data_IF_355385725152
#
_entry.id   IF_355385725152
#
_cell.length_a   1.000
_cell.length_b   1.000
_cell.length_c   1.000
_cell.angle_alpha   90.00
_cell.angle_beta   90.00
_cell.angle_gamma   90.00
#
_symmetry.space_group_name_H-M   'P 1'
#
loop_
_entity.id
_entity.type
_entity.pdbx_description
1 polymer ?
#
# COMPACT_ATOMS: atom_id res chain seq x y z
N UNK A 1 -36.56 -11.87 60.40
CA UNK A 1 -36.10 -10.84 58.90
C UNK A 1 -35.10 -10.52 58.69
N UNK A 2 -34.21 -10.27 59.19
CA UNK A 2 -33.00 -9.04 58.62
C UNK A 2 -31.75 -10.26 58.27
N UNK A 3 -31.73 -11.66 58.52
CA UNK A 3 -30.78 -12.42 58.27
C UNK A 3 -30.81 -12.76 56.63
N UNK A 4 -31.93 -13.08 56.30
CA UNK A 4 -31.99 -13.50 55.04
C UNK A 4 -31.68 -12.64 53.49
N UNK A 5 -32.25 -11.29 54.12
CA UNK A 5 -31.46 -9.70 53.48
C UNK A 5 -30.23 -9.93 53.24
N UNK A 6 -29.63 -10.55 54.13
CA UNK A 6 -27.44 -10.41 53.86
C UNK A 6 -27.18 -11.43 53.38
N UNK A 7 -27.59 -12.42 53.22
CA UNK A 7 -27.77 -13.27 52.09
C UNK A 7 -27.76 -13.38 50.73
N UNK A 8 -28.78 -12.71 50.43
CA UNK A 8 -29.32 -12.33 49.09
C UNK A 8 -28.39 -11.27 48.52
N UNK A 9 -28.07 -10.38 49.57
CA UNK A 9 -27.38 -9.05 49.20
C UNK A 9 -25.84 -9.78 48.55
N UNK A 10 -25.04 -10.96 49.20
CA UNK A 10 -24.09 -11.25 48.68
C UNK A 10 -24.09 -12.45 48.10
N UNK A 11 -25.17 -12.98 47.63
CA UNK A 11 -25.51 -13.40 46.25
C UNK A 11 -25.39 -13.13 44.95
N UNK A 12 -25.98 -11.85 45.83
CA UNK A 12 -26.26 -10.51 44.48
C UNK A 12 -24.57 -10.48 43.87
N UNK A 13 -23.84 -10.02 45.04
CA UNK A 13 -22.83 -9.44 44.36
C UNK A 13 -21.45 -10.29 43.91
N UNK A 14 -21.99 -11.43 44.50
CA UNK A 14 -20.86 -12.86 43.85
C UNK A 14 -21.01 -12.80 42.29
N UNK A 15 -22.33 -12.30 41.48
CA UNK A 15 -23.02 -12.99 40.42
C UNK A 15 -22.57 -11.63 39.47
N UNK A 16 -22.54 -10.70 40.34
CA UNK A 16 -22.31 -9.34 39.35
C UNK A 16 -20.47 -9.64 38.94
N UNK A 17 -19.94 -9.83 40.33
CA UNK A 17 -18.38 -10.22 40.08
C UNK A 17 -17.81 -11.22 39.07
N UNK A 18 -18.72 -12.23 38.93
CA UNK A 18 -18.37 -13.49 37.90
C UNK A 18 -18.56 -12.92 36.35
N UNK A 19 -19.74 -12.39 36.49
CA UNK A 19 -20.07 -11.68 34.98
C UNK A 19 -19.52 -10.46 34.18
N UNK A 20 -18.53 -10.10 35.41
CA UNK A 20 -17.70 -8.68 34.75
C UNK A 20 -16.66 -9.08 34.39
N UNK A 21 -16.46 -10.67 34.76
CA UNK A 21 -14.61 -11.04 34.33
C UNK A 21 -14.64 -12.01 33.26
N UNK A 22 -16.02 -12.16 32.82
CA UNK A 22 -16.34 -13.01 31.24
C UNK A 22 -16.45 -12.27 29.93
N UNK A 23 -16.56 -10.90 30.14
CA UNK A 23 -16.63 -9.43 29.28
C UNK A 23 -15.27 -9.30 28.50
N UNK A 24 -13.85 -9.58 29.13
CA UNK A 24 -12.77 -9.04 29.17
C UNK A 24 -11.75 -10.38 27.91
N UNK A 25 -12.69 -10.89 27.72
CA UNK A 25 -12.27 -12.13 26.50
C UNK A 25 -12.64 -11.84 25.45
N UNK A 26 -12.52 -10.75 24.78
CA UNK A 26 -13.13 -10.12 23.37
C UNK A 26 -12.28 -8.80 22.85
N UNK A 27 -11.22 -8.54 23.36
CA UNK A 27 -10.02 -7.75 22.10
C UNK A 27 -9.48 -8.87 21.13
N UNK A 28 -10.14 -9.22 20.28
CA UNK A 28 -9.39 -9.60 19.07
C UNK A 28 -7.84 -8.65 19.13
N UNK A 29 -6.90 -9.74 18.82
CA UNK A 29 -5.59 -8.73 18.60
C UNK A 29 -5.51 -8.30 16.98
N UNK A 30 -4.97 -7.55 16.91
CA UNK A 30 -4.97 -7.18 15.63
C UNK A 30 -3.87 -8.31 15.18
N UNK A 31 -4.12 -8.83 13.68
CA UNK A 31 -3.22 -9.49 12.93
C UNK A 31 -1.97 -9.28 13.62
N UNK A 32 -1.31 -10.15 13.93
CA UNK A 32 -0.01 -9.82 14.50
C UNK A 32 0.55 -9.99 13.05
N UNK A 33 1.54 -8.76 11.97
CA UNK A 33 2.07 -8.99 10.91
C UNK A 33 3.36 -9.65 11.74
N UNK A 34 3.51 -10.90 11.33
CA UNK A 34 5.00 -11.40 11.71
C UNK A 34 5.97 -10.61 10.97
N UNK A 35 6.67 -9.87 11.86
CA UNK A 35 8.08 -9.30 11.11
C UNK A 35 8.42 -10.61 11.16
N UNK A 36 9.38 -10.56 10.08
CA UNK A 36 10.49 -11.62 9.81
C UNK A 36 11.71 -11.11 10.32
N UNK A 37 12.17 -11.49 11.27
CA UNK A 37 13.46 -10.80 11.75
C UNK A 37 14.83 -10.93 10.59
N UNK A 38 14.82 -9.43 10.70
CA UNK A 38 16.00 -9.03 9.87
C UNK A 38 17.73 -9.28 10.36
N UNK A 39 17.59 -11.10 9.76
CA UNK A 39 18.65 -11.71 10.21
C UNK A 39 18.91 -12.23 9.51
N UNK A 40 19.84 -12.27 9.15
CA UNK A 40 21.07 -13.44 7.56
C UNK A 40 19.76 -14.74 6.83
N UNK A 41 18.57 -14.29 6.53
CA UNK A 41 18.33 -15.52 5.47
C UNK A 41 17.29 -14.39 4.27
N UNK A 42 17.66 -14.78 3.20
CA UNK A 42 16.49 -14.59 2.32
C UNK A 42 15.49 -14.12 2.62
N UNK A 43 13.99 -13.38 1.93
CA UNK A 43 12.78 -13.16 2.15
C UNK A 43 11.96 -13.72 0.63
N UNK A 44 10.56 -13.88 1.38
CA UNK A 44 9.74 -14.02 -0.47
C UNK A 44 8.46 -13.25 -0.58
N UNK A 45 8.32 -13.22 -1.49
CA UNK A 45 7.02 -12.21 -1.43
C UNK A 45 6.20 -13.05 -2.72
N UNK A 46 4.63 -12.92 -2.96
CA UNK A 46 3.85 -13.62 -3.74
C UNK A 46 2.85 -12.48 -4.62
N UNK A 47 3.62 -12.26 -5.61
CA UNK A 47 2.77 -11.17 -6.40
C UNK A 47 1.53 -11.38 -6.47
N UNK A 48 0.53 -10.06 -7.77
CA UNK A 48 -1.08 -10.40 -7.88
C UNK A 48 -0.82 -11.37 -9.17
N UNK A 49 0.07 -11.74 -9.89
CA UNK A 49 -0.35 -13.66 -10.95
C UNK A 49 0.00 -14.50 -9.89
N UNK A 50 -0.27 -14.60 -8.60
CA UNK A 50 0.57 -15.95 -7.56
C UNK A 50 1.92 -15.98 -7.91
N UNK A 51 2.91 -15.56 -8.67
CA UNK A 51 4.24 -15.64 -8.46
C UNK A 51 4.80 -15.56 -7.42
N UNK A 52 5.60 -16.63 -6.89
CA UNK A 52 6.49 -16.75 -5.63
C UNK A 52 8.01 -15.97 -6.21
N UNK A 53 8.17 -14.82 -5.74
CA UNK A 53 10.03 -14.72 -6.03
C UNK A 53 10.33 -14.78 -4.71
N UNK A 54 11.85 -15.22 -4.71
CA UNK A 54 12.31 -15.11 -3.21
C UNK A 54 13.57 -14.52 -3.65
N UNK A 55 14.23 -13.57 -2.68
CA UNK A 55 15.24 -13.02 -2.83
C UNK A 55 16.37 -13.22 -1.44
N UNK A 56 17.50 -13.37 -1.57
CA UNK A 56 18.58 -13.68 -1.06
C UNK A 56 19.34 -12.45 -0.52
N UNK A 57 18.80 -11.58 -1.24
CA UNK A 57 19.49 -10.18 -0.60
C UNK A 57 18.45 -8.63 -1.11
N UNK A 58 18.16 -7.89 -0.23
CA UNK A 58 17.85 -6.30 -0.67
C UNK A 58 17.80 -6.28 -2.48
N UNK A 59 16.83 -5.94 -3.36
CA UNK A 59 16.78 -5.57 -4.47
C UNK A 59 18.10 -3.84 -4.54
N UNK A 60 18.86 -4.10 -5.65
CA UNK A 60 19.79 -2.96 -5.38
C UNK A 60 19.66 -2.27 -6.73
N UNK A 61 19.02 -2.87 -7.89
CA UNK A 61 18.86 -2.23 -8.95
C UNK A 61 17.27 -2.27 -9.56
N UNK A 62 16.74 -1.70 -8.85
CA UNK A 62 15.26 -1.44 -9.09
C UNK A 62 14.67 -0.96 -10.24
N UNK A 63 13.99 -1.41 -11.10
CA UNK A 63 13.39 -0.63 -12.78
C UNK A 63 11.57 -0.90 -12.23
N UNK A 64 10.83 0.86 -12.13
CA UNK A 64 10.16 0.63 -12.14
C UNK A 64 8.93 1.07 -13.52
N UNK A 65 8.00 0.03 -13.80
CA UNK A 65 6.97 0.32 -15.16
C UNK A 65 6.04 0.83 -14.93
N UNK A 66 5.73 1.41 -13.74
CA UNK A 66 4.19 2.15 -13.24
C UNK A 66 4.22 3.26 -12.45
N UNK A 67 4.01 5.09 -12.70
CA UNK A 67 4.00 5.83 -12.28
C UNK A 67 3.38 5.69 -10.94
N UNK A 68 2.67 4.93 -10.50
CA UNK A 68 1.89 4.64 -9.09
C UNK A 68 3.31 4.47 -8.27
N UNK A 69 4.33 3.20 -8.44
CA UNK A 69 5.10 2.60 -8.21
C UNK A 69 5.92 3.44 -8.11
N UNK A 70 6.87 4.69 -8.75
CA UNK A 70 7.73 5.52 -8.98
C UNK A 70 7.32 6.51 -7.73
N UNK A 71 6.15 6.80 -7.49
CA UNK A 71 6.48 7.51 -6.60
C UNK A 71 6.23 7.29 -5.32
N UNK A 72 6.13 5.94 -5.18
CA UNK A 72 6.05 5.05 -3.73
C UNK A 72 7.66 4.84 -3.69
N UNK A 73 8.06 4.63 -4.43
CA UNK A 73 9.62 4.36 -4.69
C UNK A 73 10.28 5.30 -4.17
N UNK A 74 10.30 6.63 -4.85
CA UNK A 74 10.76 7.90 -4.51
C UNK A 74 10.60 8.34 -3.05
N UNK A 75 9.89 7.97 -2.08
CA UNK A 75 9.75 8.39 -0.69
C UNK A 75 9.94 7.34 -0.07
N UNK A 76 10.53 5.49 -0.45
CA UNK A 76 10.88 4.93 0.20
C UNK A 76 12.21 4.56 -0.14
N UNK A 77 12.84 4.36 -1.20
CA UNK A 77 14.14 3.86 -1.59
C UNK A 77 14.92 4.67 -1.87
N UNK A 78 16.34 4.42 -1.80
CA UNK A 78 17.10 5.38 -2.01
C UNK A 78 17.62 5.43 -3.27
N UNK A 79 17.96 6.77 -3.62
CA UNK A 79 17.74 6.88 -5.59
C UNK A 79 19.09 5.67 -6.21
N UNK A 80 20.10 5.59 -5.13
CA UNK A 80 21.26 4.47 -6.11
C UNK A 80 20.45 3.16 -6.51
N UNK A 81 19.74 2.98 -5.51
CA UNK A 81 19.12 1.78 -5.60
C UNK A 81 17.96 1.36 -6.83
N UNK A 82 17.42 2.70 -7.19
CA UNK A 82 16.63 2.83 -8.26
C UNK A 82 17.29 2.71 -9.92
N UNK A 83 17.49 1.85 -10.63
CA UNK A 83 17.69 1.66 -11.58
C UNK A 83 17.37 2.79 -12.92
N UNK A 84 16.01 2.73 -12.84
CA UNK A 84 15.04 3.57 -13.76
C UNK A 84 13.58 3.44 -13.13
N UNK A 85 12.98 4.67 -13.48
CA UNK A 85 11.41 5.31 -13.63
C UNK A 85 11.12 5.35 -14.81
N UNK A 86 9.55 5.53 -14.77
CA UNK A 86 8.88 6.09 -16.45
C UNK A 86 9.50 7.50 -16.05
N UNK A 87 9.11 7.85 -17.76
CA UNK A 87 9.31 9.44 -18.12
C UNK A 87 7.98 9.84 -17.84
N UNK A 88 7.01 9.70 -16.77
CA UNK A 88 5.96 9.84 -16.51
C UNK A 88 6.70 10.83 -14.93
N UNK A 89 7.30 10.06 -14.60
CA UNK A 89 8.07 10.79 -13.40
C UNK A 89 8.36 12.19 -13.10
N UNK A 90 8.57 12.54 -14.44
CA UNK A 90 9.79 14.07 -14.51
C UNK A 90 8.39 14.89 -14.58
N UNK A 91 7.07 14.55 -14.82
CA UNK A 91 6.48 15.33 -15.62
C UNK A 91 5.49 15.91 -14.10
N UNK A 92 6.25 17.10 -13.99
CA UNK A 92 5.42 17.90 -11.91
C UNK A 92 4.08 18.22 -12.68
N UNK A 93 3.18 18.54 -13.79
CA UNK A 93 1.87 18.25 -14.17
C UNK A 93 1.10 16.76 -13.61
N UNK A 94 1.89 15.77 -13.84
CA UNK A 94 1.45 14.71 -13.72
C UNK A 94 1.99 13.95 -12.19
N UNK A 95 3.27 14.04 -12.19
CA UNK A 95 3.68 13.37 -10.41
C UNK A 95 3.95 14.17 -9.51
N UNK A 96 3.29 14.73 -8.16
CA UNK A 96 3.95 15.38 -7.48
C UNK A 96 5.37 14.94 -7.04
N UNK A 97 5.63 13.86 -7.34
CA UNK A 97 7.33 13.33 -6.84
C UNK A 97 8.26 13.86 -8.46
N UNK A 98 8.13 14.48 -8.70
CA UNK A 98 9.15 15.14 -9.96
C UNK A 98 10.17 15.64 -9.66
N UNK A 99 10.15 16.45 -8.49
CA UNK A 99 11.32 16.86 -7.60
C UNK A 99 12.44 15.71 -7.09
N UNK A 100 11.48 14.78 -7.13
CA UNK A 100 12.43 13.80 -6.34
C UNK A 100 13.23 13.21 -7.55
N UNK A 101 12.36 12.65 -8.53
CA UNK A 101 12.50 12.04 -9.71
C UNK A 101 13.81 12.14 -10.59
N UNK A 102 14.14 13.77 -10.45
CA UNK A 102 15.92 14.18 -10.49
C UNK A 102 16.70 13.35 -9.71
N UNK A 103 16.78 12.56 -8.96
CA UNK A 103 17.88 11.67 -8.38
C UNK A 103 18.01 10.29 -9.05
N UNK A 104 17.16 10.00 -9.88
CA UNK A 104 17.37 8.71 -10.69
C UNK A 104 17.57 8.77 -11.75
N UNK A 105 18.91 8.72 -12.21
CA UNK A 105 18.97 8.69 -13.74
C UNK A 105 18.38 8.35 -15.17
N UNK A 106 18.21 6.91 -15.12
CA UNK A 106 17.41 6.19 -15.95
C UNK A 106 16.10 6.12 -15.94
N UNK A 107 15.77 6.20 -17.39
CA UNK A 107 13.75 6.50 -17.68
C UNK A 107 13.72 5.17 -18.54
N UNK A 108 12.20 4.68 -18.67
CA UNK A 108 12.10 3.37 -19.50
C UNK A 108 10.99 4.02 -19.60
N UNK A 109 10.94 3.23 -21.06
CA UNK A 109 9.30 3.18 -21.63
C UNK A 109 8.83 1.88 -21.66
N UNK A 110 7.27 1.57 -20.69
CA UNK A 110 7.00 0.61 -21.00
C UNK A 110 6.34 -0.06 -22.11
N UNK A 111 6.77 -1.46 -21.60
CA UNK A 111 6.28 -2.24 -23.15
C UNK A 111 7.67 -2.70 -24.13
N UNK A 112 8.67 -2.10 -23.85
CA UNK A 112 10.51 -1.61 -24.39
C UNK A 112 11.22 -3.12 -23.69
N UNK A 113 11.40 -3.80 -24.09
CA UNK A 113 12.05 -5.00 -23.29
C UNK A 113 13.36 -4.64 -23.33
N UNK A 114 14.09 -4.48 -24.79
CA UNK A 114 15.40 -3.81 -24.48
C UNK A 114 15.83 -2.96 -23.73
N UNK A 115 15.02 -1.70 -23.86
CA UNK A 115 14.81 -0.66 -22.66
C UNK A 115 15.24 -1.13 -20.93
N UNK A 116 14.70 -1.98 -20.68
CA UNK A 116 14.52 -2.59 -19.17
C UNK A 116 15.53 -3.50 -19.25
N UNK A 117 15.89 -4.17 -19.79
CA UNK A 117 17.49 -5.23 -19.83
C UNK A 117 18.59 -4.30 -19.66
N UNK A 118 18.44 -3.21 -20.70
CA UNK A 118 19.83 -2.07 -20.76
C UNK A 118 20.19 -1.60 -19.52
N UNK A 119 19.27 -1.70 -18.52
CA UNK A 119 19.47 -1.25 -16.88
C UNK A 119 19.75 -1.86 -15.63
N UNK A 120 19.90 -3.55 -16.70
CA UNK A 120 20.20 -5.15 -15.28
C UNK A 120 19.70 -4.77 -14.31
N UNK A 121 17.86 -4.81 -14.05
CA UNK A 121 17.27 -4.89 -13.28
C UNK A 121 17.49 -6.08 -12.77
N UNK A 122 17.69 -6.04 -10.82
CA UNK A 122 17.58 -7.15 -10.69
C UNK A 122 16.33 -7.97 -9.61
N UNK A 123 15.18 -6.46 -10.15
CA UNK A 123 13.89 -6.38 -9.83
C UNK A 123 13.31 -5.10 -10.67
N UNK A 124 12.44 -6.11 -11.58
CA UNK A 124 11.06 -4.99 -12.16
C UNK A 124 10.08 -4.82 -11.64
N UNK A 125 9.24 -3.41 -11.20
CA UNK A 125 7.75 -3.59 -10.64
C UNK A 125 6.92 -3.09 -11.82
N UNK A 126 5.79 -3.73 -12.04
CA UNK A 126 5.01 -3.75 -12.98
C UNK A 126 3.34 -3.29 -12.48
N UNK A 127 2.51 -3.03 -13.34
CA UNK A 127 1.00 -2.79 -12.71
C UNK A 127 0.46 -3.91 -13.18
N UNK A 128 -0.41 -4.28 -12.88
CA UNK A 128 -1.46 -5.92 -13.40
C UNK A 128 -1.99 -5.34 -14.72
N UNK A 129 -2.06 -4.39 -15.18
CA UNK A 129 -2.68 -4.01 -16.60
C UNK A 129 -1.25 -4.54 -17.77
N UNK A 130 0.11 -4.66 -17.07
CA UNK A 130 0.65 -4.54 -17.96
C UNK A 130 0.14 -6.09 -18.85
N UNK A 131 1.05 -6.22 -20.13
CA UNK A 131 0.59 -7.15 -21.12
C UNK A 131 1.27 -8.75 -20.33
N UNK A 132 0.48 -9.97 -19.88
CA UNK A 132 1.65 -10.88 -19.60
C UNK A 132 2.46 -11.53 -20.50
N UNK A 133 2.48 -11.17 -21.49
CA UNK A 133 3.69 -11.82 -22.45
C UNK A 133 4.86 -11.27 -22.07
N UNK A 134 4.67 -9.77 -21.68
CA UNK A 134 5.75 -8.64 -21.85
C UNK A 134 6.15 -9.26 -20.39
N UNK A 135 5.24 -9.51 -19.55
CA UNK A 135 6.00 -10.25 -17.94
C UNK A 135 6.73 -11.30 -18.21
N UNK A 136 6.18 -12.49 -19.41
CA UNK A 136 6.69 -13.65 -19.29
C UNK A 136 8.34 -13.60 -20.15
N UNK A 137 8.50 -12.77 -20.87
CA UNK A 137 9.33 -12.32 -21.44
C UNK A 137 10.77 -11.57 -20.58
N UNK A 138 10.47 -11.12 -20.07
CA UNK A 138 10.99 -10.12 -18.22
C UNK A 138 11.71 -11.31 -17.76
N UNK A 139 10.70 -12.41 -17.22
CA UNK A 139 11.00 -13.61 -16.31
C UNK A 139 11.90 -14.15 -17.36
N UNK A 140 11.70 -14.80 -18.06
CA UNK A 140 12.38 -15.58 -19.32
C UNK A 140 13.87 -14.98 -19.31
N UNK A 141 14.13 -13.82 -19.25
CA UNK A 141 15.84 -13.26 -19.54
C UNK A 141 16.24 -13.38 -18.18
N UNK A 142 15.28 -13.90 -16.97
CA UNK A 142 16.08 -14.30 -15.58
C UNK A 142 16.05 -12.81 -14.47
N UNK A 143 15.04 -12.16 -15.19
CA UNK A 143 14.93 -10.67 -14.17
C UNK A 143 13.31 -10.83 -13.28
N UNK A 144 13.65 -10.79 -11.73
CA UNK A 144 12.52 -11.05 -11.13
C UNK A 144 11.74 -10.17 -11.21
N UNK A 145 10.47 -10.34 -11.85
CA UNK A 145 9.15 -9.49 -12.06
C UNK A 145 8.02 -9.68 -11.00
N UNK A 146 7.93 -8.16 -10.36
CA UNK A 146 6.80 -8.37 -9.09
C UNK A 146 5.58 -7.42 -9.98
N UNK A 147 4.42 -8.45 -10.67
CA UNK A 147 3.27 -7.70 -10.93
C UNK A 147 2.42 -7.32 -9.44
N UNK A 148 2.02 -5.95 -9.19
CA UNK A 148 1.88 -5.26 -8.42
C UNK A 148 -0.13 -5.14 -8.91
N UNK A 149 -1.10 -4.83 -7.86
CA UNK A 149 -2.18 -4.52 -8.04
C UNK A 149 -2.19 -3.00 -7.73
N UNK A 150 -3.12 -2.36 -9.60
CA UNK A 150 -3.43 -1.04 -9.32
C UNK A 150 -4.25 -0.76 -8.39
N UNK A 151 -4.01 -0.05 -7.35
CA UNK A 151 -4.88 0.27 -6.50
C UNK A 151 -6.17 0.98 -6.68
N UNK A 152 -7.65 0.95 -5.95
CA UNK A 152 -9.07 1.61 -6.95
C UNK A 152 -9.19 2.36 -4.97
N UNK A 153 -9.16 2.22 -4.51
CA UNK A 153 -9.47 2.76 -2.67
C UNK A 153 -8.31 2.86 -2.51
N UNK A 154 -8.53 3.99 -1.41
CA UNK A 154 -7.39 4.36 -0.33
C UNK A 154 -6.97 3.20 0.69
N UNK A 155 -7.71 2.16 1.23
CA UNK A 155 -7.48 1.03 1.60
C UNK A 155 -6.60 0.29 0.69
N UNK A 156 -6.36 0.37 -0.62
CA UNK A 156 -5.74 -0.33 -1.64
C UNK A 156 -4.81 0.58 -1.61
N UNK A 157 -4.66 1.51 -1.72
CA UNK A 157 -3.53 2.26 -2.05
C UNK A 157 -2.29 1.94 -0.62
N UNK A 158 -2.69 1.90 0.60
CA UNK A 158 -1.85 2.14 1.52
C UNK A 158 -1.57 0.26 1.81
N UNK A 159 -2.89 -0.74 1.37
CA UNK A 159 -1.88 -1.85 0.69
C UNK A 159 -0.90 -2.47 0.08
N UNK A 160 -1.17 -1.83 -0.86
CA UNK A 160 -0.28 -1.75 -1.89
C UNK A 160 1.33 -0.83 -1.86
N UNK A 161 1.33 0.28 -0.68
CA UNK A 161 2.12 0.56 -0.35
C UNK A 161 3.21 -0.24 0.70
N UNK A 162 2.47 -0.96 1.24
CA UNK A 162 2.83 -2.35 2.13
C UNK A 162 3.61 -2.96 1.80
N UNK A 163 2.68 -3.55 0.49
CA UNK A 163 3.48 -4.65 -0.07
C UNK A 163 5.01 -4.39 -1.17
N UNK A 164 4.74 -3.25 -1.43
CA UNK A 164 6.01 -2.29 -2.49
C UNK A 164 7.13 -2.33 -1.51
N UNK A 165 6.67 -2.38 -0.48
CA UNK A 165 7.89 -2.08 0.70
C UNK A 165 8.45 -3.33 1.14
N UNK A 166 7.66 -4.43 0.96
CA UNK A 166 7.53 -5.74 1.60
C UNK A 166 8.97 -6.12 0.63
N UNK A 167 8.54 -6.50 -1.20
CA UNK A 167 9.50 -6.18 -1.85
C UNK A 167 10.73 -5.76 -1.90
N UNK A 168 11.02 -4.38 -1.80
CA UNK A 168 11.96 -3.67 -1.88
C UNK A 168 12.39 -3.77 -0.38
N UNK A 169 11.63 -4.77 0.55
CA UNK A 169 12.97 -4.63 2.11
C UNK A 169 12.78 -3.62 2.51
N UNK A 170 12.27 -2.41 2.22
CA UNK A 170 11.74 -1.23 2.76
C UNK A 170 10.70 -0.73 4.21
N UNK A 171 10.33 -1.92 4.67
CA UNK A 171 8.79 -1.94 5.19
C UNK A 171 8.88 -1.22 7.05
N UNK A 172 10.02 0.09 7.48
CA UNK A 172 9.86 0.82 8.19
C UNK A 172 9.28 1.66 7.19
N UNK A 173 10.21 2.21 6.17
CA UNK A 173 9.93 3.42 5.51
C UNK A 173 8.32 3.63 5.00
N UNK A 174 7.67 2.10 4.44
CA UNK A 174 6.29 2.02 3.90
C UNK A 174 5.37 2.60 5.01
N UNK A 175 5.95 1.40 6.33
CA UNK A 175 4.77 1.98 7.51
C UNK A 175 4.73 3.36 7.72
N UNK A 176 6.22 4.26 7.96
CA UNK A 176 5.61 5.64 8.07
C UNK A 176 5.19 6.57 6.64
N UNK A 177 5.28 5.68 5.24
CA UNK A 177 4.19 6.69 4.73
C UNK A 177 2.72 6.17 4.93
N UNK A 178 1.85 5.09 5.27
CA UNK A 178 1.13 4.74 5.76
C UNK A 178 0.85 5.50 7.05
N UNK A 179 1.71 5.71 7.86
CA UNK A 179 1.02 6.36 8.89
C UNK A 179 0.78 7.76 8.95
N UNK A 180 1.40 8.75 7.87
CA UNK A 180 1.50 9.74 7.54
C UNK A 180 0.06 9.82 6.69
N UNK A 181 -0.23 9.09 6.11
CA UNK A 181 -1.79 9.77 5.33
C UNK A 181 -2.38 8.60 6.06
N UNK A 182 -2.71 7.71 7.17
CA UNK A 182 -3.77 7.51 8.11
C UNK A 182 -3.75 9.24 8.89
N UNK A 183 -2.50 9.83 9.24
CA UNK A 183 -3.10 11.25 9.77
C UNK A 183 -3.55 12.25 9.17
N UNK A 184 -3.27 12.25 7.76
CA UNK A 184 -3.90 13.54 7.23
C UNK A 184 -5.81 12.97 6.70
N UNK A 185 -5.56 11.75 6.73
CA UNK A 185 -6.91 11.35 6.39
C UNK A 185 -8.46 11.81 7.66
N UNK A 186 -7.24 11.62 8.86
CA UNK A 186 -8.00 12.05 10.07
C UNK A 186 -8.39 13.30 10.17
N UNK A 187 -7.25 14.12 10.16
CA UNK A 187 -7.49 15.46 9.81
C UNK A 187 -8.36 16.54 9.30
N UNK A 188 -8.36 15.53 7.88
CA UNK A 188 -9.81 15.83 6.58
C UNK A 188 -10.96 15.15 7.64
N UNK A 189 -11.23 14.16 7.62
CA UNK A 189 -12.42 13.24 8.81
C UNK A 189 -12.96 13.91 10.05
N UNK A 190 -12.11 14.46 10.70
CA UNK A 190 -12.17 15.78 11.52
C UNK A 190 -12.61 16.99 11.54
N UNK A 191 -12.47 17.80 10.30
CA UNK A 191 -13.15 19.06 9.51
C UNK A 191 -14.59 18.69 8.79
N UNK A 192 -14.85 17.45 7.95
CA UNK A 192 -15.63 17.40 7.00
C UNK A 192 -16.80 16.36 7.74
N UNK A 193 -16.46 15.93 8.69
CA UNK A 193 -17.52 14.52 8.83
C UNK A 193 -19.06 14.71 9.72
N UNK A 194 -18.34 16.36 9.91
CA UNK A 194 -19.23 16.80 10.86
C UNK A 194 -20.74 18.04 9.96
N UNK A 195 -20.59 17.71 8.33
CA UNK A 195 -21.14 18.75 7.23
C UNK A 195 -22.50 17.64 7.38
N UNK A 196 -22.93 18.46 7.25
CA UNK A 196 -24.73 17.92 7.07
C UNK A 196 -24.94 17.59 5.22
N UNK A 197 -26.00 16.34 5.39
CA UNK A 197 -25.93 15.57 4.10
C UNK A 197 -26.60 16.62 3.07
N UNK A 198 -27.38 17.34 3.90
CA UNK A 198 -27.84 18.53 2.89
C UNK A 198 -27.18 19.90 2.31
N UNK A 199 -25.62 19.80 3.21
CA UNK A 199 -24.72 20.80 2.34
C UNK A 199 -23.54 20.28 1.83
N UNK A 200 -23.73 18.81 1.51
CA UNK A 200 -22.75 18.18 0.42
C UNK A 200 -22.77 18.61 -1.19
N UNK A 201 -21.58 19.01 -1.71
CA UNK A 201 -21.90 19.45 -2.70
C UNK A 201 -21.79 17.99 -3.74
N UNK A 202 -22.07 18.08 -4.87
CA UNK A 202 -21.97 16.52 -5.99
C UNK A 202 -20.61 17.62 -6.75
N UNK A 203 -19.78 16.54 -7.04
CA UNK A 203 -18.55 16.71 -7.57
C UNK A 203 -18.48 15.77 -9.18
N UNK A 204 -18.09 15.97 -10.26
CA UNK A 204 -17.63 15.44 -11.25
C UNK A 204 -16.76 15.52 -11.61
N UNK A 205 -15.52 14.53 -12.55
CA UNK A 205 -14.59 14.78 -13.20
C UNK A 205 -14.62 14.61 -14.23
N UNK A 206 -14.23 15.53 -15.07
CA UNK A 206 -14.07 15.35 -16.45
C UNK A 206 -12.62 14.90 -17.04
N UNK A 207 -12.88 14.61 -18.10
CA UNK A 207 -11.46 14.43 -19.05
C UNK A 207 -11.76 14.62 -20.30
N UNK A 208 -10.52 14.97 -21.17
CA UNK A 208 -11.08 14.89 -22.73
C UNK A 208 -11.71 13.79 -23.59
N UNK A 209 -11.36 12.95 -22.67
CA UNK A 209 -12.22 11.48 -23.20
C UNK A 209 -13.65 11.29 -22.36
N UNK A 210 -14.33 12.14 -21.50
CA UNK A 210 -15.31 12.17 -21.11
C UNK A 210 -15.73 12.16 -19.22
N UNK A 211 -16.49 11.81 -19.16
CA UNK A 211 -16.52 11.88 -17.48
C UNK A 211 -15.64 10.73 -17.23
N UNK A 212 -15.05 10.76 -16.02
CA UNK A 212 -14.22 10.03 -15.26
C UNK A 212 -14.73 9.69 -13.59
N UNK A 213 -13.99 8.93 -13.14
CA UNK A 213 -14.26 9.09 -11.54
C UNK A 213 -15.32 8.17 -11.06
N UNK A 214 -16.01 7.31 -11.67
CA UNK A 214 -17.40 6.76 -11.38
C UNK A 214 -16.85 5.93 -10.50
N UNK A 215 -17.83 5.05 -9.93
CA UNK A 215 -17.70 4.27 -8.64
C UNK A 215 -16.74 2.90 -9.12
N UNK A 216 -16.05 2.62 -8.17
CA UNK A 216 -14.74 1.65 -7.97
C UNK A 216 -13.67 2.45 -8.52
N UNK A 217 -13.58 3.87 -8.61
CA UNK A 217 -11.95 4.77 -8.98
C UNK A 217 -12.00 5.34 -7.44
N UNK A 218 -10.79 5.65 -7.60
CA UNK A 218 -9.44 6.06 -6.44
C UNK A 218 -9.88 7.57 -6.08
N UNK A 219 -11.03 8.20 -7.37
CA UNK A 219 -11.59 9.52 -6.96
C UNK A 219 -12.72 9.22 -6.60
N UNK A 220 -13.41 8.33 -6.62
CA UNK A 220 -15.22 8.31 -6.29
C UNK A 220 -14.91 7.75 -4.24
N UNK A 221 -13.76 6.79 -3.75
CA UNK A 221 -13.09 6.46 -3.06
C UNK A 221 -13.06 7.46 -1.99
N UNK A 222 -12.16 8.59 -2.49
CA UNK A 222 -11.62 9.68 -2.09
C UNK A 222 -13.20 11.01 -1.58
N UNK A 223 -13.77 10.76 -2.62
CA UNK A 223 -14.89 11.65 -2.45
C UNK A 223 -16.27 11.06 -1.32
N UNK A 224 -15.89 9.74 -1.01
CA UNK A 224 -16.79 9.23 0.26
C UNK A 224 -16.22 8.73 1.28
N UNK A 225 -14.44 9.61 1.28
CA UNK A 225 -13.93 8.97 2.71
C UNK A 225 -14.17 9.71 3.75
#
# INVERSE_FOLDING_TARGET
MIAKCRYLLKAAVLVVSTAAVLFMAGCGKPPEIETPASGRGGYSVVDATKTRLDFEHKPQRIVSLGLSADEVLLDMVEPDRIAALTYLADDAGISPAADKAVWVKGRVQSGSLESVLAQKPDLVLVPNWTDLNFVELLRGAGVNVYVYKTPTTVKEIKQTICELSNVVDERVAGGKIVAGMEKELAFVRARVGNIAPEEHISVMALSYMGPFGVKGTTFADICNY
#
